data_IF_247226387830
#
_entry.id   IF_247226387830
#
_cell.length_a   1.000
_cell.length_b   1.000
_cell.length_c   1.000
_cell.angle_alpha   90.00
_cell.angle_beta   90.00
_cell.angle_gamma   90.00
#
_symmetry.space_group_name_H-M   'P 1'
#
loop_
_entity.id
_entity.type
_entity.pdbx_description
1 polymer ?
#
# COMPACT_ATOMS: atom_id res chain seq x y z
N UNK A 1 17.52 -22.51 -18.69
CA UNK A 1 16.12 -21.72 -19.13
C UNK A 1 15.84 -20.39 -18.95
N UNK A 2 16.09 -19.95 -20.49
CA UNK A 2 15.75 -18.22 -20.71
C UNK A 2 14.43 -17.98 -20.07
N UNK A 3 14.36 -17.16 -18.81
CA UNK A 3 12.41 -16.59 -18.87
C UNK A 3 12.31 -15.84 -20.11
N UNK A 4 11.14 -16.18 -20.31
CA UNK A 4 10.38 -15.06 -21.03
C UNK A 4 9.62 -14.27 -20.69
N UNK A 5 9.97 -12.99 -20.96
CA UNK A 5 9.35 -11.43 -19.88
C UNK A 5 7.93 -11.35 -20.49
N UNK A 6 7.41 -10.53 -19.73
CA UNK A 6 5.85 -10.37 -20.39
C UNK A 6 6.16 -8.85 -21.10
N UNK A 7 5.61 -8.99 -22.00
CA UNK A 7 5.51 -8.61 -23.52
C UNK A 7 5.04 -7.19 -23.49
N UNK A 8 4.00 -7.02 -22.46
CA UNK A 8 2.94 -5.90 -21.76
C UNK A 8 3.04 -5.61 -20.50
N UNK A 9 3.21 -5.45 -19.61
CA UNK A 9 2.56 -6.06 -18.02
C UNK A 9 1.70 -5.18 -17.91
N UNK A 10 0.79 -5.50 -17.43
CA UNK A 10 -1.04 -4.16 -17.07
C UNK A 10 -1.65 -4.33 -16.47
N UNK A 11 -2.35 -3.18 -15.59
CA UNK A 11 -3.65 -3.55 -15.20
C UNK A 11 -5.04 -3.94 -16.38
N UNK A 12 -5.43 -5.59 -15.58
CA UNK A 12 -6.57 -5.65 -16.71
C UNK A 12 -7.96 -4.87 -16.69
N UNK A 13 -8.64 -4.38 -18.20
CA UNK A 13 -9.20 -3.37 -17.77
C UNK A 13 -9.04 -2.38 -18.77
N UNK A 14 -7.99 -2.35 -19.52
CA UNK A 14 -7.09 -1.16 -20.36
C UNK A 14 -6.59 -0.03 -19.88
N UNK A 15 -6.85 1.09 -20.47
CA UNK A 15 -5.85 2.26 -20.29
C UNK A 15 -6.48 2.84 -18.94
N UNK A 16 -8.28 2.66 -18.41
CA UNK A 16 -8.52 3.16 -17.24
C UNK A 16 -8.74 2.46 -15.82
N UNK A 17 -7.72 1.42 -16.35
CA UNK A 17 -7.63 -0.18 -15.09
C UNK A 17 -7.41 0.79 -13.99
N UNK A 18 -7.63 0.14 -12.93
CA UNK A 18 -7.04 1.08 -11.90
C UNK A 18 -7.13 0.03 -10.41
N UNK A 19 -6.49 -0.34 -9.25
CA UNK A 19 -6.68 -1.13 -8.26
C UNK A 19 -7.58 -0.59 -7.77
N UNK A 20 -8.63 -1.60 -6.77
CA UNK A 20 -9.53 -1.16 -5.85
C UNK A 20 -8.91 -1.40 -4.42
N UNK A 21 -9.08 -0.26 -3.59
CA UNK A 21 -8.43 0.09 -2.40
C UNK A 21 -9.69 -0.27 -1.30
N UNK A 22 -9.01 -0.43 -0.27
CA UNK A 22 -9.90 -1.02 1.34
C UNK A 22 -8.71 0.19 1.90
N UNK A 23 -9.04 0.61 3.40
CA UNK A 23 -8.79 1.56 4.34
C UNK A 23 -8.91 0.50 5.27
N UNK A 24 -7.68 0.00 6.17
CA UNK A 24 -8.26 -1.09 7.07
C UNK A 24 -7.55 -0.37 8.66
N UNK A 25 -7.54 1.59 8.37
CA UNK A 25 -7.61 1.83 9.29
C UNK A 25 -5.53 1.69 9.61
N UNK A 26 -4.69 0.89 10.05
CA UNK A 26 -4.03 0.91 10.34
C UNK A 26 -2.78 0.44 8.67
N UNK A 27 -3.45 -0.04 7.81
CA UNK A 27 -3.36 -0.80 6.52
C UNK A 27 -3.88 -0.26 5.33
N UNK A 28 -3.30 -0.06 4.49
CA UNK A 28 -4.08 -0.02 2.93
C UNK A 28 -3.89 -1.58 2.75
N UNK A 29 -4.82 -1.76 1.85
CA UNK A 29 -5.52 -3.34 1.07
C UNK A 29 -5.24 -2.56 0.02
N UNK A 30 -4.77 -3.10 -1.68
CA UNK A 30 -4.93 -2.89 -2.93
C UNK A 30 -5.30 -4.35 -3.59
N UNK A 31 -5.93 -4.29 -4.51
CA UNK A 31 -6.75 -5.43 -5.50
C UNK A 31 -6.96 -5.04 -6.98
N UNK A 32 -6.47 -5.74 -7.49
CA UNK A 32 -6.80 -5.86 -9.35
C UNK A 32 -6.81 -6.98 -10.12
N UNK A 33 -6.23 -7.34 -11.47
CA UNK A 33 -5.83 -8.26 -12.15
C UNK A 33 -4.93 -7.47 -13.13
N UNK A 34 -3.84 -8.31 -12.97
CA UNK A 34 -2.60 -8.50 -13.87
C UNK A 34 -2.73 -9.31 -15.36
N UNK A 35 -2.28 -8.80 -16.38
CA UNK A 35 -2.17 -9.16 -17.58
C UNK A 35 -0.85 -9.20 -18.48
N UNK A 36 -0.92 -9.72 -19.50
CA UNK A 36 0.13 -9.66 -20.01
C UNK A 36 1.64 -10.04 -19.49
N UNK A 37 1.35 -10.71 -18.02
CA UNK A 37 2.75 -11.59 -17.42
C UNK A 37 3.50 -12.55 -18.62
N UNK A 38 4.82 -12.90 -18.48
CA UNK A 38 5.67 -13.89 -18.74
C UNK A 38 5.39 -15.02 -18.22
N UNK A 39 6.80 -15.59 -18.11
CA UNK A 39 7.05 -16.94 -17.19
C UNK A 39 7.82 -16.14 -16.28
N UNK A 40 7.93 -16.92 -15.19
CA UNK A 40 8.27 -16.30 -13.93
C UNK A 40 7.02 -16.23 -12.35
N UNK A 41 7.80 -16.84 -11.84
CA UNK A 41 6.82 -15.99 -10.44
C UNK A 41 6.81 -14.68 -10.06
N UNK A 42 5.91 -14.01 -9.71
CA UNK A 42 5.79 -12.93 -9.73
C UNK A 42 5.40 -12.05 -8.17
N UNK A 43 6.50 -10.93 -8.04
CA UNK A 43 6.67 -9.71 -6.71
C UNK A 43 5.65 -8.95 -6.85
N UNK A 44 4.70 -8.34 -5.99
CA UNK A 44 3.32 -7.24 -6.44
C UNK A 44 4.10 -6.62 -4.50
N UNK A 45 4.46 -5.45 -5.06
CA UNK A 45 4.48 -4.61 -3.59
C UNK A 45 4.08 -3.26 -3.58
N UNK A 46 3.73 -2.87 -2.55
CA UNK A 46 3.11 -1.74 -2.45
C UNK A 46 3.57 -0.85 -1.51
N UNK A 47 3.92 0.36 -1.88
CA UNK A 47 4.81 1.17 -0.71
C UNK A 47 3.25 2.73 -1.17
N UNK A 48 2.83 2.85 0.32
CA UNK A 48 1.74 3.64 0.90
C UNK A 48 2.26 4.93 1.93
N UNK A 49 2.24 6.19 1.79
CA UNK A 49 2.05 7.49 2.46
C UNK A 49 0.46 7.77 3.00
N UNK A 50 1.04 7.91 4.30
CA UNK A 50 -0.10 8.28 5.03
C UNK A 50 -0.64 9.31 5.78
N UNK A 51 -1.02 10.27 6.25
CA UNK A 51 -1.25 11.46 7.39
C UNK A 51 -1.36 10.54 8.77
N UNK A 52 -0.91 10.75 9.81
CA UNK A 52 -1.13 9.94 11.16
C UNK A 52 -2.31 10.46 11.96
N UNK A 53 -2.86 9.72 12.36
CA UNK A 53 -3.72 10.35 13.39
C UNK A 53 -3.38 9.45 14.86
N UNK A 54 -2.90 10.37 16.04
CA UNK A 54 -2.69 9.29 17.10
C UNK A 54 -3.12 10.23 18.22
N UNK A 55 -2.83 9.04 19.34
CA UNK A 55 -3.79 9.75 20.65
C UNK A 55 -2.35 9.69 22.00
N UNK A 56 -1.98 10.59 22.69
CA UNK A 56 -1.22 10.57 24.05
C UNK A 56 -2.10 10.32 25.13
N UNK A 57 -0.82 9.38 25.61
CA UNK A 57 -1.41 9.22 27.03
C UNK A 57 -0.82 9.16 27.86
N UNK A 58 -1.07 10.41 29.05
CA UNK A 58 0.03 10.52 30.09
C UNK A 58 0.21 9.15 31.33
N UNK A 59 0.74 8.95 32.28
CA UNK A 59 0.95 8.57 33.21
C UNK A 59 -0.39 8.06 34.05
N UNK A 60 -0.64 9.49 34.24
CA UNK A 60 -2.21 9.38 34.77
C UNK A 60 -3.39 8.81 33.90
N UNK A 61 -3.21 8.15 32.54
CA UNK A 61 -4.49 8.03 31.87
C UNK A 61 -4.59 8.89 31.14
N UNK A 62 -4.47 9.83 31.16
CA UNK A 62 -4.99 11.43 30.39
C UNK A 62 -4.52 11.27 29.12
N UNK A 63 -5.83 11.49 28.39
CA UNK A 63 -5.56 11.14 26.73
C UNK A 63 -5.61 12.78 25.63
N UNK A 64 -4.61 12.84 25.24
CA UNK A 64 -4.76 14.16 24.71
C UNK A 64 -4.81 13.37 22.98
N UNK A 65 -5.06 14.32 21.70
CA UNK A 65 -4.27 14.14 20.24
C UNK A 65 -2.99 14.67 20.30
N UNK A 66 -2.62 13.38 19.49
CA UNK A 66 -1.06 13.89 18.79
C UNK A 66 -1.02 15.37 18.26
N UNK A 67 -0.07 15.89 18.77
CA UNK A 67 0.00 17.60 18.23
C UNK A 67 0.71 17.89 16.86
N UNK A 68 1.42 17.32 15.87
CA UNK A 68 1.59 17.29 14.64
C UNK A 68 2.34 16.03 13.82
N UNK A 69 1.57 15.30 14.07
CA UNK A 69 2.48 13.50 13.85
C UNK A 69 2.61 13.91 11.78
N UNK A 70 4.19 13.41 11.96
CA UNK A 70 4.95 13.82 10.16
C UNK A 70 3.72 12.37 9.32
N UNK A 71 3.85 12.54 8.18
CA UNK A 71 3.37 11.62 7.18
C UNK A 71 4.26 10.66 7.10
N UNK A 72 3.77 9.09 7.36
CA UNK A 72 4.53 7.84 7.59
C UNK A 72 4.58 7.14 6.19
N UNK A 73 5.30 6.44 5.64
CA UNK A 73 5.20 5.65 4.91
C UNK A 73 5.40 4.04 5.47
N UNK A 74 4.19 3.41 4.71
CA UNK A 74 3.89 1.65 5.15
C UNK A 74 3.79 0.80 3.81
N UNK A 75 4.35 -0.05 3.83
CA UNK A 75 4.60 -0.90 2.83
C UNK A 75 4.41 -2.32 2.87
N UNK A 76 3.72 -3.44 1.88
CA UNK A 76 3.44 -4.46 1.76
C UNK A 76 3.64 -5.13 0.47
N UNK A 77 3.94 -6.49 0.85
CA UNK A 77 4.67 -6.99 -0.51
C UNK A 77 3.43 -8.79 -0.59
N UNK A 78 3.53 -9.10 -1.70
CA UNK A 78 2.83 -10.39 -2.18
C UNK A 78 3.41 -11.75 -3.16
N UNK A 79 3.93 -12.24 -2.94
CA UNK A 79 4.30 -13.35 -4.19
C UNK A 79 3.30 -14.29 -4.66
N UNK A 80 3.31 -14.62 -5.98
CA UNK A 80 2.40 -15.13 -6.72
C UNK A 80 3.30 -16.25 -7.67
N UNK A 81 3.16 -17.56 -7.51
CA UNK A 81 3.78 -18.35 -7.78
C UNK A 81 3.34 -18.46 -9.53
N UNK A 82 4.30 -18.88 -10.41
CA UNK A 82 4.17 -18.86 -11.69
C UNK A 82 3.07 -20.01 -12.30
N UNK A 83 2.60 -20.86 -11.34
CA UNK A 83 1.32 -22.25 -11.99
C UNK A 83 -0.16 -21.17 -11.78
N UNK A 84 -0.08 -20.24 -10.74
CA UNK A 84 -1.17 -19.76 -10.34
C UNK A 84 -1.50 -18.67 -11.10
N UNK A 85 -0.40 -18.12 -12.59
CA UNK A 85 -0.66 -17.81 -13.73
C UNK A 85 -1.17 -18.07 -14.83
N UNK A 86 -2.60 -17.44 -15.25
CA UNK A 86 -3.17 -18.45 -16.22
C UNK A 86 -3.20 -17.63 -17.86
N UNK A 87 -2.66 -17.83 -18.83
CA UNK A 87 -2.84 -17.53 -20.10
C UNK A 87 -2.24 -15.89 -19.88
N UNK A 88 -0.95 -15.94 -19.02
CA UNK A 88 -0.39 -14.48 -18.27
C UNK A 88 -1.37 -13.34 -17.65
N UNK A 89 -2.62 -13.74 -16.85
CA UNK A 89 -3.33 -13.56 -15.81
C UNK A 89 -3.41 -13.96 -14.88
N UNK A 90 -3.45 -12.64 -13.95
CA UNK A 90 -3.89 -13.23 -12.37
C UNK A 90 -4.40 -12.52 -11.41
N UNK A 91 -5.40 -12.72 -10.98
CA UNK A 91 -5.66 -11.55 -9.61
C UNK A 91 -4.12 -11.12 -8.55
N UNK A 92 -4.38 -10.37 -7.63
CA UNK A 92 -3.60 -9.68 -6.97
C UNK A 92 -4.17 -8.96 -5.74
N UNK A 93 -3.62 -9.14 -4.75
CA UNK A 93 -3.82 -8.12 -3.39
C UNK A 93 -3.08 -8.55 -2.77
N UNK A 94 -2.54 -7.19 -2.15
CA UNK A 94 -1.13 -6.66 -1.51
C UNK A 94 -2.10 -5.96 -0.34
N UNK A 95 -1.72 -6.05 0.93
CA UNK A 95 -1.92 -5.25 1.97
C UNK A 95 -0.59 -4.20 2.86
N UNK A 96 -0.60 -3.94 3.24
CA UNK A 96 0.63 -3.63 3.62
C UNK A 96 0.45 -3.28 5.42
N UNK A 97 2.15 -3.70 5.78
CA UNK A 97 2.07 -4.08 7.06
C UNK A 97 1.51 -2.74 7.62
N UNK A 98 1.16 -2.65 9.25
CA UNK A 98 0.64 -1.75 10.17
C UNK A 98 2.39 -0.90 10.51
N UNK A 99 1.95 0.36 11.38
CA UNK A 99 2.96 1.00 11.52
C UNK A 99 3.39 0.35 13.16
N UNK A 100 4.74 0.32 13.73
CA UNK A 100 5.01 0.52 14.80
C UNK A 100 4.15 1.28 15.82
N UNK A 101 2.91 0.44 17.09
CA UNK A 101 2.37 1.73 17.53
C UNK A 101 2.71 0.72 19.04
N UNK A 102 2.98 1.50 19.89
CA UNK A 102 3.09 2.49 20.70
C UNK A 102 4.29 3.24 19.69
N UNK A 103 4.64 4.61 19.17
CA UNK A 103 5.61 5.27 18.40
C UNK A 103 6.52 5.31 19.70
N UNK A 104 7.88 5.10 19.22
CA UNK A 104 8.88 5.37 19.99
C UNK A 104 9.36 6.62 20.41
N UNK A 105 9.41 7.28 21.83
CA UNK A 105 9.63 8.57 21.92
C UNK A 105 8.37 9.29 22.07
N UNK A 106 7.76 9.45 22.01
CA UNK A 106 6.08 9.67 21.35
C UNK A 106 6.51 11.02 20.74
N UNK A 107 7.00 11.03 19.78
CA UNK A 107 7.04 12.92 19.24
C UNK A 107 6.26 13.43 18.99
N UNK A 108 4.96 13.02 18.49
CA UNK A 108 3.35 14.01 18.53
C UNK A 108 3.04 14.16 19.83
N UNK A 109 3.90 13.93 21.09
CA UNK A 109 3.32 14.14 22.63
C UNK A 109 4.02 15.15 23.03
N UNK A 110 3.36 15.75 23.99
CA UNK A 110 4.08 16.73 24.58
C UNK A 110 5.59 17.05 25.39
N UNK A 111 5.96 15.35 25.75
CA UNK A 111 7.43 15.02 26.03
C UNK A 111 7.42 13.53 26.81
N UNK A 112 8.19 13.29 26.56
CA UNK A 112 8.54 11.25 26.85
C UNK A 112 7.56 11.10 27.96
N UNK A 113 6.91 11.52 28.70
CA UNK A 113 6.34 10.86 30.30
C UNK A 113 5.08 10.58 29.22
N UNK A 114 4.95 10.74 28.11
CA UNK A 114 3.33 10.71 27.21
C UNK A 114 3.56 9.28 26.68
N UNK A 115 2.49 8.26 26.02
CA UNK A 115 2.85 7.23 25.40
C UNK A 115 2.46 7.72 23.77
N UNK A 116 2.89 7.53 22.45
CA UNK A 116 1.84 7.70 21.38
C UNK A 116 1.36 6.45 20.91
N UNK A 117 -0.01 6.43 20.70
CA UNK A 117 -0.52 5.11 19.83
C UNK A 117 -1.23 5.67 18.43
N UNK A 118 -0.64 5.43 17.40
CA UNK A 118 -1.17 5.74 16.11
C UNK A 118 -2.71 4.81 16.26
N UNK A 119 -3.72 5.32 16.00
CA UNK A 119 -5.44 5.24 15.76
C UNK A 119 -5.74 4.78 14.44
N UNK A 120 -5.12 5.50 13.34
CA UNK A 120 -5.59 5.90 12.11
C UNK A 120 -4.67 6.51 11.24
N UNK A 121 -4.72 5.98 10.08
CA UNK A 121 -3.95 6.30 8.75
C UNK A 121 -4.60 6.63 7.81
N UNK A 122 -4.91 8.01 7.91
CA UNK A 122 -5.60 8.70 6.13
C UNK A 122 -4.86 8.76 4.96
N UNK A 123 -4.60 7.52 4.08
CA UNK A 123 -3.52 7.08 2.65
C UNK A 123 -3.99 8.37 1.64
N UNK A 124 -2.69 8.95 1.08
CA UNK A 124 -2.74 10.05 0.25
C UNK A 124 -2.34 9.40 -0.63
N UNK A 125 -1.29 8.37 -0.54
CA UNK A 125 -0.43 7.51 -2.34
C UNK A 125 -0.73 6.69 -1.98
N UNK A 126 -0.27 6.04 -2.84
CA UNK A 126 -0.34 4.34 -2.96
C UNK A 126 0.69 4.18 -4.39
N UNK A 127 1.74 3.91 -4.10
CA UNK A 127 2.80 3.44 -5.84
C UNK A 127 2.99 1.44 -5.71
N UNK A 128 1.88 0.93 -6.54
CA UNK A 128 2.39 -0.94 -6.85
C UNK A 128 3.33 -0.62 -7.72
N UNK A 129 4.58 -2.05 -7.38
CA UNK A 129 5.31 -2.30 -8.56
C UNK A 129 5.02 -3.73 -8.64
N UNK A 130 5.36 -4.00 -9.59
CA UNK A 130 5.05 -5.35 -9.99
C UNK A 130 6.81 -6.38 -10.62
N UNK A 131 7.09 -6.68 -10.06
CA UNK A 131 8.23 -7.24 -10.54
C UNK A 131 8.01 -9.29 -11.03
N UNK A 132 8.61 -9.44 -12.14
CA UNK A 132 8.81 -10.56 -13.25
C UNK A 132 9.85 -10.60 -13.43
N UNK A 133 10.93 -12.02 -13.17
CA UNK A 133 10.80 -13.03 -12.48
C UNK A 133 11.01 -12.16 -10.86
N UNK A 134 10.34 -12.88 -9.71
CA UNK A 134 10.39 -12.29 -8.43
C UNK A 134 11.88 -12.59 -7.65
N UNK A 135 12.20 -11.59 -7.34
CA UNK A 135 13.74 -11.62 -7.03
C UNK A 135 14.86 -11.27 -8.13
N UNK A 136 14.07 -11.19 -9.09
CA UNK A 136 15.34 -10.44 -10.63
C UNK A 136 15.42 -8.62 -10.05
N UNK A 137 14.66 -7.98 -9.57
CA UNK A 137 15.19 -6.75 -9.89
C UNK A 137 14.56 -6.28 -10.70
N UNK A 138 13.79 -7.10 -12.05
CA UNK A 138 13.07 -6.32 -12.89
C UNK A 138 11.88 -5.73 -12.52
N UNK A 139 11.61 -4.79 -12.80
CA UNK A 139 10.04 -4.34 -12.76
C UNK A 139 9.43 -3.88 -14.10
N UNK A 140 8.16 -4.64 -13.92
CA UNK A 140 7.61 -5.14 -15.38
C UNK A 140 6.43 -4.06 -15.34
N UNK A 141 6.24 -3.70 -14.50
CA UNK A 141 4.68 -2.40 -14.18
C UNK A 141 4.88 -1.62 -12.75
N UNK A 142 4.86 0.12 -13.25
CA UNK A 142 4.40 0.44 -11.73
C UNK A 142 3.59 1.39 -12.04
N UNK A 143 2.91 1.31 -10.77
CA UNK A 143 1.10 2.02 -10.94
C UNK A 143 1.13 3.00 -9.43
N UNK A 144 1.12 4.28 -9.87
CA UNK A 144 1.36 5.37 -9.12
C UNK A 144 -0.54 5.89 -8.83
N UNK A 145 -0.88 5.74 -7.24
CA UNK A 145 -1.97 6.05 -7.43
C UNK A 145 -2.50 7.41 -5.99
N UNK A 146 -3.15 8.51 -6.38
CA UNK A 146 -3.71 9.29 -5.53
C UNK A 146 -4.49 9.24 -4.99
N UNK A 147 -5.57 9.76 -3.54
CA UNK A 147 -6.09 9.48 -3.30
C UNK A 147 -6.81 11.08 -2.86
N UNK A 148 -7.84 11.85 -3.20
CA UNK A 148 -8.55 12.62 -3.20
C UNK A 148 -9.98 13.15 -2.54
N UNK A 149 -10.42 13.02 -1.77
CA UNK A 149 -9.71 13.27 -0.37
C UNK A 149 -8.50 11.94 0.42
N UNK A 150 -8.01 12.69 1.10
CA UNK A 150 -7.27 10.98 1.62
C UNK A 150 -8.37 10.16 2.20
N UNK A 151 -8.39 8.88 2.56
CA UNK A 151 -8.68 8.07 2.62
C UNK A 151 -9.41 8.00 4.55
N UNK A 152 -10.68 7.66 4.19
CA UNK A 152 -10.95 7.42 5.96
C UNK A 152 -11.57 5.98 6.15
N UNK A 153 -11.18 5.29 6.76
CA UNK A 153 -11.32 4.05 7.03
C UNK A 153 -12.82 3.00 5.71
N UNK A 154 -12.56 1.79 5.38
CA UNK A 154 -13.14 1.43 4.58
C UNK A 154 -12.90 1.68 3.24
N UNK A 155 -14.14 0.79 2.10
CA UNK A 155 -13.53 1.60 0.61
C UNK A 155 -13.48 2.38 0.37
N UNK A 156 -12.55 2.60 -0.14
CA UNK A 156 -12.50 4.10 -1.30
C UNK A 156 -12.58 4.19 -2.57
N UNK A 157 -13.65 4.83 -2.67
CA UNK A 157 -14.36 5.26 -3.60
C UNK A 157 -14.24 5.46 -5.09
N UNK A 158 -14.55 4.52 -5.60
CA UNK A 158 -13.45 5.13 -7.00
C UNK A 158 -12.81 6.25 -7.78
N UNK A 159 -14.04 7.18 -7.19
CA UNK A 159 -14.09 8.47 -7.98
C UNK A 159 -12.77 9.14 -7.14
N UNK A 160 -12.60 9.11 -5.80
CA UNK A 160 -11.54 9.88 -4.85
C UNK A 160 -9.76 9.15 -5.48
N UNK A 161 -9.84 8.24 -6.41
CA UNK A 161 -8.96 7.01 -6.43
C UNK A 161 -8.26 7.66 -8.14
N UNK A 162 -7.33 8.16 -8.38
CA UNK A 162 -6.27 8.57 -9.51
C UNK A 162 -5.32 8.34 -9.69
N UNK A 163 -4.84 7.05 -10.77
CA UNK A 163 -3.48 6.02 -11.11
C UNK A 163 -2.89 6.62 -12.59
N UNK A 164 -2.12 6.24 -12.59
CA UNK A 164 -1.00 6.00 -13.72
C UNK A 164 -0.36 5.07 -13.81
N UNK A 165 -0.45 3.86 -14.86
CA UNK A 165 0.62 3.50 -14.77
C UNK A 165 1.65 3.56 -15.85
N UNK A 166 2.88 2.94 -15.56
CA UNK A 166 3.64 3.17 -16.39
C UNK A 166 5.41 2.28 -16.27
#
# INVERSE_FOLDING_TARGET
>A
MTSVLGSSVHLKGGQKAKPSFNDLGLRLRASGELTGLGFGDVNVDMTATADVKSTCTNQGGNQAPGQNPAPITVMGSTSILNNQIKNGNVPFTVTTNAPTTPVPNAPGCPNNNWREDINDLLFRTATITVEQPAGSGMIVLTVDCTFTPATTGGQVPSGNVACVSH
#
